data_IF_607699423819
#
_entry.id   IF_607699423819
#
_cell.length_a   1.000
_cell.length_b   1.000
_cell.length_c   1.000
_cell.angle_alpha   90.00
_cell.angle_beta   90.00
_cell.angle_gamma   90.00
#
_symmetry.space_group_name_H-M   'P 1'
#
loop_
_entity.id
_entity.type
_entity.pdbx_description
1 polymer ?
#
# COMPACT_ATOMS: atom_id res chain seq x y z
N UNK A 1 -27.09 -7.88 12.20
CA UNK A 1 -26.31 -9.13 13.09
C UNK A 1 -24.40 -8.93 12.74
N UNK A 2 -24.28 -8.44 11.51
CA UNK A 2 -22.70 -7.98 11.48
C UNK A 2 -21.98 -6.79 12.41
N UNK A 3 -23.09 -5.70 12.32
CA UNK A 3 -22.67 -4.82 13.15
C UNK A 3 -22.74 -4.43 14.57
N UNK A 4 -23.95 -5.68 15.13
CA UNK A 4 -23.91 -6.20 16.37
C UNK A 4 -22.65 -6.63 16.78
N UNK A 5 -21.87 -7.99 15.91
CA UNK A 5 -21.02 -8.71 16.28
C UNK A 5 -19.79 -7.34 16.81
N UNK A 6 -19.54 -6.70 15.76
CA UNK A 6 -18.66 -5.63 15.76
C UNK A 6 -18.72 -5.09 16.94
N UNK A 7 -19.97 -4.61 17.54
CA UNK A 7 -19.94 -3.97 18.68
C UNK A 7 -19.33 -4.71 19.92
N UNK A 8 -20.19 -5.66 20.27
CA UNK A 8 -19.96 -6.79 21.16
C UNK A 8 -18.40 -7.05 21.28
N UNK A 9 -17.47 -7.08 19.83
CA UNK A 9 -15.92 -7.14 20.47
C UNK A 9 -15.01 -6.23 19.94
N UNK A 10 -15.71 -5.31 20.02
CA UNK A 10 -14.83 -3.83 19.75
C UNK A 10 -14.40 -3.46 21.59
N UNK A 11 -14.62 -3.83 22.84
CA UNK A 11 -14.06 -3.61 23.79
C UNK A 11 -12.57 -4.17 23.86
N UNK A 12 -12.31 -5.50 23.61
CA UNK A 12 -11.66 -6.51 23.67
C UNK A 12 -10.59 -6.12 22.70
N UNK A 13 -10.91 -5.84 21.38
CA UNK A 13 -10.64 -5.44 20.49
C UNK A 13 -10.00 -4.28 20.65
N UNK A 14 -10.25 -3.14 21.05
CA UNK A 14 -9.59 -1.96 21.45
C UNK A 14 -8.45 -2.10 22.82
N UNK A 15 -8.90 -3.34 23.40
CA UNK A 15 -7.95 -3.42 24.85
C UNK A 15 -6.52 -4.54 24.31
N UNK A 16 -6.64 -5.10 23.53
CA UNK A 16 -5.78 -6.58 23.29
C UNK A 16 -5.30 -6.41 21.47
N UNK A 17 -5.76 -6.09 20.83
CA UNK A 17 -5.95 -6.04 19.55
C UNK A 17 -5.10 -5.07 18.90
N UNK A 18 -6.00 -3.31 18.99
CA UNK A 18 -5.16 -2.25 18.43
C UNK A 18 -4.22 -1.94 19.09
N UNK A 19 -4.04 -2.24 20.14
CA UNK A 19 -2.60 -1.72 20.66
C UNK A 19 -1.45 -2.60 20.27
N UNK A 20 -1.17 -3.37 19.58
CA UNK A 20 -0.43 -4.21 18.46
C UNK A 20 0.49 -2.76 17.56
N UNK A 21 -0.63 -2.42 16.58
CA UNK A 21 -0.29 -1.39 15.96
C UNK A 21 0.99 -0.37 16.18
N UNK A 22 1.25 -0.74 17.34
CA UNK A 22 2.53 0.51 18.11
C UNK A 22 3.35 -0.48 17.87
N UNK A 23 3.89 -1.79 17.72
CA UNK A 23 4.51 -2.49 17.80
C UNK A 23 4.90 -2.72 15.99
N UNK A 24 4.25 -2.14 15.31
CA UNK A 24 4.41 -2.90 13.74
C UNK A 24 5.41 -1.88 13.31
N UNK A 25 6.43 -2.61 12.38
CA UNK A 25 6.90 -1.86 11.28
C UNK A 25 6.48 -0.82 10.00
N UNK A 26 5.52 -1.49 9.80
CA UNK A 26 4.43 -1.39 8.59
C UNK A 26 3.04 -1.51 9.45
N UNK A 27 2.45 -0.93 8.25
CA UNK A 27 0.45 -0.83 8.94
C UNK A 27 -0.11 -0.70 7.45
N UNK A 28 -0.81 -1.43 7.12
CA UNK A 28 -1.78 -1.13 6.17
C UNK A 28 -3.36 -0.30 6.87
N UNK A 29 -3.73 0.60 6.63
CA UNK A 29 -4.69 1.16 7.08
C UNK A 29 -5.84 1.36 6.30
N UNK A 30 -7.34 0.49 5.90
CA UNK A 30 -7.76 0.46 5.06
C UNK A 30 -9.29 1.62 5.09
N UNK A 31 -9.41 2.81 4.94
CA UNK A 31 -10.72 3.71 5.01
C UNK A 31 -11.55 3.82 4.21
N UNK A 32 -12.67 4.41 4.14
CA UNK A 32 -13.63 5.31 3.37
C UNK A 32 -12.95 5.89 2.71
N UNK A 33 -13.26 6.20 1.36
CA UNK A 33 -12.92 7.08 0.19
C UNK A 33 -13.22 8.54 0.84
N UNK A 34 -12.37 9.29 1.06
CA UNK A 34 -12.41 11.06 1.07
C UNK A 34 -12.82 11.72 -0.10
N UNK A 35 -12.73 11.00 -1.27
CA UNK A 35 -12.91 11.88 -2.75
C UNK A 35 -14.54 11.90 -3.30
N UNK A 36 -15.33 11.15 -2.51
CA UNK A 36 -16.58 11.50 -2.79
C UNK A 36 -17.80 10.93 -1.18
N UNK A 37 -18.44 11.86 -0.78
CA UNK A 37 -18.93 11.53 0.38
C UNK A 37 -19.84 10.64 0.31
N UNK A 38 -20.08 9.20 1.33
CA UNK A 38 -20.77 8.22 1.37
C UNK A 38 -20.83 7.21 0.14
N UNK A 39 -19.93 7.19 -0.20
CA UNK A 39 -19.21 6.30 -1.26
C UNK A 39 -18.92 5.04 -0.66
N UNK A 40 -19.10 3.91 -0.14
CA UNK A 40 -18.84 2.77 0.48
C UNK A 40 -17.91 1.75 -0.78
N UNK A 41 -17.52 1.94 -1.80
CA UNK A 41 -17.26 0.66 -2.62
C UNK A 41 -16.10 1.34 -2.79
N UNK A 42 -15.30 2.39 -3.10
CA UNK A 42 -14.12 3.29 -2.80
C UNK A 42 -13.51 3.13 -1.57
N UNK A 43 -12.07 3.11 -2.19
CA UNK A 43 -11.07 3.04 -0.12
C UNK A 43 -10.00 4.01 -0.57
N UNK A 44 -9.70 4.46 0.98
CA UNK A 44 -8.45 4.89 0.78
C UNK A 44 -7.62 4.00 1.56
N UNK A 45 -6.33 3.92 1.43
CA UNK A 45 -5.68 2.83 1.83
C UNK A 45 -4.55 4.15 2.43
N UNK A 46 -4.06 3.68 3.22
CA UNK A 46 -2.96 4.11 3.99
C UNK A 46 -1.53 3.66 4.62
N UNK A 47 -0.91 3.12 4.01
CA UNK A 47 0.98 2.34 4.07
C UNK A 47 1.45 2.98 5.00
N UNK A 48 1.36 2.87 6.19
CA UNK A 48 2.18 3.35 7.21
C UNK A 48 3.56 2.90 7.70
N UNK A 49 4.47 3.46 7.56
CA UNK A 49 5.78 2.79 7.85
C UNK A 49 6.99 3.58 8.75
N UNK A 50 7.29 2.85 9.62
CA UNK A 50 8.13 3.23 10.89
C UNK A 50 9.06 3.63 10.07
N UNK A 51 9.98 4.21 10.33
CA UNK A 51 11.40 4.78 9.99
C UNK A 51 12.27 4.48 10.58
N UNK A 52 13.23 4.13 10.53
CA UNK A 52 15.07 3.48 11.30
C UNK A 52 14.90 2.36 11.86
N UNK A 53 13.56 1.26 11.89
CA UNK A 53 13.81 -0.17 11.41
C UNK A 53 15.18 -0.86 10.62
N UNK A 54 15.67 -1.17 11.19
CA UNK A 54 16.78 -2.12 10.70
C UNK A 54 16.50 -3.13 9.53
N UNK A 55 16.85 -3.04 8.54
CA UNK A 55 17.01 -3.49 7.23
C UNK A 55 15.95 -3.15 6.48
N UNK A 56 15.16 -1.64 6.61
CA UNK A 56 13.98 -1.60 6.13
C UNK A 56 14.04 -0.25 5.67
N UNK A 57 13.76 -0.37 4.22
CA UNK A 57 13.71 1.48 4.20
C UNK A 57 12.35 1.62 3.22
N UNK A 58 11.86 2.48 4.31
CA UNK A 58 10.38 2.63 3.93
C UNK A 58 10.46 3.35 2.20
N UNK A 59 8.92 2.61 1.82
CA UNK A 59 8.89 3.26 0.27
C UNK A 59 8.79 4.79 -0.12
N UNK A 60 8.60 4.82 -1.16
CA UNK A 60 8.66 6.78 -1.49
C UNK A 60 7.83 7.03 -2.23
N UNK A 61 7.09 8.23 -2.93
CA UNK A 61 6.50 8.89 -3.93
C UNK A 61 7.14 9.88 -4.39
N UNK A 62 7.70 9.83 -5.74
CA UNK A 62 8.81 10.56 -5.75
C UNK A 62 9.64 11.43 -5.89
N UNK A 63 9.80 11.65 -4.10
CA UNK A 63 10.66 12.48 -3.38
C UNK A 63 10.72 12.26 -2.35
N UNK A 64 11.60 11.31 -1.43
CA UNK A 64 11.63 11.00 0.15
C UNK A 64 12.04 12.14 0.91
N UNK A 65 11.33 12.08 1.90
CA UNK A 65 11.11 13.17 2.94
C UNK A 65 9.69 14.37 2.78
N UNK A 66 9.36 14.33 1.39
CA UNK A 66 8.39 15.62 0.86
C UNK A 66 7.09 14.77 1.11
N UNK A 67 6.17 15.92 1.49
CA UNK A 67 4.66 16.10 1.04
C UNK A 67 4.36 15.83 0.14
N UNK A 68 3.57 15.05 -0.69
CA UNK A 68 3.16 14.86 -2.04
C UNK A 68 1.57 14.77 -2.42
N UNK A 69 0.67 15.06 -3.02
CA UNK A 69 -0.21 14.91 -3.39
C UNK A 69 -0.34 14.76 -4.99
N UNK A 70 -0.58 13.54 -6.15
CA UNK A 70 -0.50 13.21 -6.79
C UNK A 70 -1.92 12.61 -7.80
N UNK A 71 -2.78 13.02 -8.56
CA UNK A 71 -3.47 12.93 -9.61
C UNK A 71 -3.15 12.03 -10.74
N UNK A 72 -2.88 10.73 -10.78
CA UNK A 72 -2.50 10.46 -11.96
C UNK A 72 -3.06 11.13 -13.26
N UNK A 73 -1.87 10.87 -14.65
CA UNK A 73 -2.98 11.45 -15.89
C UNK A 73 -3.67 10.10 -16.27
N UNK A 74 -4.55 10.31 -16.87
CA UNK A 74 -6.33 9.94 -16.92
C UNK A 74 -5.82 9.07 -18.73
N UNK A 75 -4.97 9.48 -19.37
CA UNK A 75 -4.26 9.11 -20.49
C UNK A 75 -3.34 8.20 -20.12
N UNK A 76 -3.08 7.59 -19.18
CA UNK A 76 -1.79 6.71 -18.70
C UNK A 76 -2.50 5.79 -17.76
N UNK A 77 -3.52 6.21 -17.15
CA UNK A 77 -3.74 5.37 -16.18
C UNK A 77 -5.53 5.76 -16.29
N UNK A 78 -6.45 4.38 -16.47
CA UNK A 78 -7.25 4.92 -16.76
C UNK A 78 -8.36 4.26 -15.20
N UNK A 79 -8.91 5.19 -14.91
CA UNK A 79 -9.77 5.45 -13.20
C UNK A 79 -11.34 6.18 -13.47
N UNK A 80 -12.45 5.61 -12.76
CA UNK A 80 -13.43 6.05 -13.20
C UNK A 80 -13.60 6.88 -12.04
N UNK A 81 -15.05 7.29 -11.84
CA UNK A 81 -15.80 8.27 -10.91
C UNK A 81 -15.46 7.25 -9.60
N UNK A 82 -15.39 8.37 -8.57
CA UNK A 82 -14.94 9.61 -7.77
C UNK A 82 -13.50 10.27 -8.90
N UNK A 83 -12.65 9.25 -8.44
CA UNK A 83 -11.21 9.76 -9.05
C UNK A 83 -10.47 8.83 -8.75
N UNK A 84 -9.19 8.80 -8.51
CA UNK A 84 -8.02 8.33 -8.04
C UNK A 84 -7.12 9.68 -7.63
N UNK A 85 -6.22 9.09 -6.04
CA UNK A 85 -5.22 10.10 -5.53
C UNK A 85 -4.31 9.33 -5.13
N UNK A 86 -3.06 9.67 -5.35
CA UNK A 86 -1.78 9.14 -4.25
C UNK A 86 -1.36 10.17 -3.82
N UNK A 87 -0.54 10.07 -2.51
CA UNK A 87 -0.13 10.97 -1.76
C UNK A 87 1.03 10.39 -0.51
N UNK A 88 2.03 11.27 -0.37
CA UNK A 88 2.80 11.15 0.37
C UNK A 88 3.09 11.19 1.34
N UNK A 89 2.95 11.29 2.79
CA UNK A 89 3.28 12.73 3.92
C UNK A 89 3.79 12.03 4.79
N UNK A 90 4.88 12.55 5.61
CA UNK A 90 5.53 12.70 6.59
C UNK A 90 4.91 12.87 8.18
N UNK A 91 4.89 11.63 8.73
CA UNK A 91 4.07 11.46 10.27
C UNK A 91 4.71 10.78 11.38
N UNK A 92 3.83 10.96 12.33
CA UNK A 92 4.84 9.84 13.76
C UNK A 92 3.39 8.93 14.13
N UNK A 93 4.27 7.67 13.84
CA UNK A 93 2.95 6.57 14.63
C UNK A 93 3.26 6.02 15.90
N UNK A 94 2.36 6.41 16.96
CA UNK A 94 2.39 6.34 18.40
C UNK A 94 3.74 6.55 19.02
N UNK A 95 4.41 7.84 18.43
CA UNK A 95 5.12 8.63 18.75
C UNK A 95 6.32 8.49 18.06
N UNK A 96 6.29 7.26 17.11
CA UNK A 96 7.86 6.98 16.74
C UNK A 96 7.67 7.78 14.90
N UNK A 97 9.03 8.16 14.40
CA UNK A 97 9.05 8.71 13.56
C UNK A 97 8.63 7.89 12.08
N UNK A 98 7.90 8.12 11.43
CA UNK A 98 6.98 7.70 9.97
C UNK A 98 6.97 8.16 8.82
N UNK A 99 6.49 7.56 7.71
CA UNK A 99 5.66 8.27 6.50
C UNK A 99 4.50 7.29 6.81
N UNK A 100 3.70 7.83 5.44
CA UNK A 100 2.76 7.55 4.80
C UNK A 100 2.68 7.44 3.58
N UNK A 101 2.70 6.61 2.98
CA UNK A 101 2.09 6.34 1.28
C UNK A 101 0.91 5.99 1.42
N UNK A 102 0.08 6.80 -0.08
CA UNK A 102 -1.22 6.45 0.20
C UNK A 102 -2.20 6.41 -0.85
N UNK A 103 -3.05 5.79 -1.20
CA UNK A 103 -3.94 5.73 -2.51
C UNK A 103 -5.49 5.80 -1.99
N UNK A 104 -6.21 6.83 -2.53
CA UNK A 104 -7.69 7.12 -2.59
C UNK A 104 -8.29 6.77 -3.91
N UNK A 105 -9.11 6.14 -3.98
CA UNK A 105 -9.78 5.39 -5.36
C UNK A 105 -9.53 4.33 -5.78
N UNK A 106 -10.08 3.91 -6.87
CA UNK A 106 -9.37 2.60 -7.76
C UNK A 106 -8.85 2.74 -8.96
N UNK A 107 -8.53 1.96 -9.74
CA UNK A 107 -7.40 2.31 -10.99
C UNK A 107 -8.55 1.20 -11.90
N UNK A 108 -8.88 1.50 -13.09
CA UNK A 108 -9.83 0.21 -13.73
C UNK A 108 -9.05 -0.87 -14.81
N UNK A 109 -7.68 -0.39 -15.09
CA UNK A 109 -7.09 -1.96 -15.62
C UNK A 109 -5.75 -1.45 -15.08
N UNK A 110 -5.12 -3.35 -14.53
CA UNK A 110 -4.38 -3.56 -13.66
C UNK A 110 -2.56 -3.43 -14.01
N UNK A 111 -3.31 -3.69 -16.05
CA UNK A 111 -1.69 -3.27 -16.58
C UNK A 111 -0.95 -2.04 -16.85
N UNK A 112 -2.13 -0.86 -16.39
CA UNK A 112 -2.16 0.49 -16.86
C UNK A 112 -0.80 1.14 -15.65
N UNK A 113 -1.23 -0.40 -13.74
CA UNK A 113 -0.48 0.75 -12.53
C UNK A 113 1.00 1.03 -12.90
N UNK A 114 1.93 0.13 -14.11
CA UNK A 114 3.25 0.08 -14.46
C UNK A 114 3.14 2.39 -14.92
N UNK A 115 2.51 2.77 -14.85
CA UNK A 115 2.73 3.86 -14.72
C UNK A 115 2.73 4.82 -13.25
N UNK A 116 2.22 3.93 -12.41
CA UNK A 116 2.01 4.58 -10.83
C UNK A 116 3.71 3.44 -10.00
N UNK A 117 3.48 2.80 -10.68
CA UNK A 117 4.75 1.94 -10.36
C UNK A 117 6.29 2.92 -10.61
N UNK A 118 5.95 3.76 -11.86
CA UNK A 118 7.55 4.49 -11.97
C UNK A 118 7.61 5.64 -11.02
N UNK A 119 6.57 5.73 -10.30
CA UNK A 119 6.58 6.70 -9.17
C UNK A 119 6.97 6.49 -7.94
N UNK A 120 7.20 5.20 -7.91
CA UNK A 120 7.58 4.28 -6.35
C UNK A 120 9.34 4.45 -6.53
N UNK A 121 9.49 4.19 -5.56
CA UNK A 121 11.00 3.91 -5.01
C UNK A 121 10.95 3.25 -3.92
N UNK A 122 12.49 2.47 -4.02
CA UNK A 122 12.27 1.55 -2.64
C UNK A 122 11.12 0.59 -2.25
N UNK A 123 10.57 -0.08 -3.25
CA UNK A 123 9.59 -0.85 -3.06
C UNK A 123 9.73 -2.29 -3.04
N UNK A 124 11.14 -2.31 -2.75
CA UNK A 124 11.55 -4.33 -2.67
C UNK A 124 11.42 -4.85 -3.76
N UNK A 125 11.35 -4.21 -4.82
CA UNK A 125 11.00 -5.15 -6.41
C UNK A 125 12.71 -5.02 -6.98
N UNK A 126 12.79 -6.47 -7.51
CA UNK A 126 14.09 -6.62 -7.91
C UNK A 126 14.52 -5.88 -9.65
N UNK A 127 13.41 -5.51 -10.30
CA UNK A 127 13.60 -5.33 -11.34
C UNK A 127 12.44 -4.09 -11.50
N UNK A 128 11.98 -3.05 -12.70
CA UNK A 128 10.63 -2.55 -13.18
C UNK A 128 9.92 -3.54 -13.62
N UNK A 129 8.45 -3.45 -12.87
CA UNK A 129 7.55 -3.63 -13.37
C UNK A 129 6.88 -4.83 -12.45
N UNK A 130 7.62 -5.32 -11.39
CA UNK A 130 7.60 -6.28 -10.72
C UNK A 130 6.53 -6.43 -9.60
N UNK A 131 6.01 -5.05 -9.35
CA UNK A 131 5.31 -4.71 -8.37
C UNK A 131 3.48 -4.79 -9.62
N UNK A 132 3.42 -4.23 -10.72
CA UNK A 132 2.56 -4.78 -11.71
C UNK A 132 2.59 -5.86 -12.03
N UNK A 133 3.86 -6.80 -12.27
CA UNK A 133 3.45 -7.85 -12.89
C UNK A 133 2.75 -8.85 -11.24
N UNK A 134 3.35 -8.71 -10.01
CA UNK A 134 2.49 -9.27 -9.32
C UNK A 134 0.95 -8.76 -8.93
N UNK A 135 1.09 -7.88 -9.23
CA UNK A 135 -0.67 -7.18 -8.91
C UNK A 135 -1.88 -7.88 -10.19
N UNK A 136 -1.39 -7.92 -11.52
CA UNK A 136 -1.69 -8.58 -12.33
C UNK A 136 -2.32 -10.26 -12.30
N UNK A 137 -1.53 -10.78 -11.43
CA UNK A 137 -1.73 -12.11 -11.03
C UNK A 137 -2.60 -12.36 -10.32
N UNK A 138 -2.99 -11.21 -9.65
CA UNK A 138 -4.50 -11.63 -8.61
C UNK A 138 -5.36 -10.72 -8.85
N UNK A 139 -5.73 -10.05 -10.26
CA UNK A 139 -6.47 -9.60 -11.02
C UNK A 139 -7.65 -9.95 -10.61
N UNK A 140 -9.05 -9.55 -10.51
CA UNK A 140 -10.28 -9.71 -9.84
C UNK A 140 -10.06 -10.57 -8.54
N UNK A 141 -9.61 -10.26 -7.65
CA UNK A 141 -9.41 -10.74 -6.06
C UNK A 141 -9.69 -9.79 -5.43
N UNK A 142 -10.19 -9.77 -4.36
CA UNK A 142 -10.85 -8.06 -3.44
C UNK A 142 -9.62 -7.23 -3.23
N UNK A 143 -9.66 -6.13 -3.65
CA UNK A 143 -8.49 -5.41 -3.20
C UNK A 143 -7.70 -4.98 -4.53
N UNK A 144 -7.47 -6.09 -5.48
CA UNK A 144 -6.81 -5.59 -6.88
C UNK A 144 -6.95 -4.56 -7.37
N UNK A 145 -7.83 -3.98 -7.23
CA UNK A 145 -7.85 -2.54 -7.95
C UNK A 145 -7.66 -1.16 -7.41
N UNK A 146 -7.08 -1.50 -6.06
CA UNK A 146 -7.05 -0.17 -5.01
C UNK A 146 -5.90 -0.33 -4.21
N UNK A 147 -5.76 0.63 -3.54
CA UNK A 147 -4.43 0.58 -2.37
C UNK A 147 -4.09 -0.61 -1.56
N UNK A 148 -5.34 -1.59 -1.58
CA UNK A 148 -5.35 -2.47 -0.47
C UNK A 148 -4.16 -3.64 -1.46
N UNK A 149 -4.29 -4.18 -2.70
CA UNK A 149 -3.48 -4.88 -3.47
C UNK A 149 -2.24 -4.12 -3.56
N UNK A 150 -2.27 -3.08 -3.69
CA UNK A 150 -1.18 -2.46 -3.94
C UNK A 150 0.03 -2.45 -2.91
N UNK A 151 -0.44 -1.54 -1.79
CA UNK A 151 0.52 -1.90 -0.68
C UNK A 151 0.92 -3.50 -0.21
N UNK A 152 -0.04 -4.06 -0.19
CA UNK A 152 -0.30 -5.74 0.71
C UNK A 152 1.03 -6.15 -0.46
N UNK A 153 1.48 -6.01 -1.52
CA UNK A 153 2.29 -6.39 -3.17
C UNK A 153 3.46 -5.60 -2.73
N UNK A 154 3.22 -4.66 -2.25
CA UNK A 154 4.75 -3.49 -1.88
C UNK A 154 5.41 -4.58 -0.37
N UNK A 155 4.50 -4.16 0.59
CA UNK A 155 5.05 -5.06 1.99
C UNK A 155 5.36 -6.05 1.92
N UNK A 156 5.13 -7.16 1.08
CA UNK A 156 5.53 -8.00 0.50
C UNK A 156 6.57 -8.81 -0.18
N UNK A 157 6.90 -7.42 -1.16
CA UNK A 157 8.38 -7.49 -1.89
C UNK A 157 8.92 -6.66 -0.75
N UNK A 158 8.83 -6.22 -0.12
CA UNK A 158 9.52 -5.42 1.39
C UNK A 158 10.06 -6.89 2.19
N UNK A 159 9.49 -7.83 3.33
CA UNK A 159 9.45 -8.66 3.60
C UNK A 159 10.16 -9.77 2.44
N UNK A 160 10.51 -9.87 2.00
CA UNK A 160 11.23 -10.67 0.96
C UNK A 160 12.28 -9.83 1.05
N UNK A 161 12.65 -8.78 1.02
CA UNK A 161 13.80 -7.67 0.88
C UNK A 161 14.54 -7.83 2.16
N UNK A 162 13.91 -8.12 3.46
CA UNK A 162 14.34 -7.98 4.85
C UNK A 162 14.94 -9.77 4.82
N UNK A 163 14.39 -10.97 4.14
CA UNK A 163 14.43 -11.51 4.71
C UNK A 163 16.00 -11.67 3.81
N UNK A 164 15.71 -11.67 2.42
CA UNK A 164 17.41 -11.66 2.33
C UNK A 164 18.39 -10.82 2.95
N UNK A 165 18.54 -10.18 3.57
CA UNK A 165 19.22 -8.96 3.83
C UNK A 165 19.54 -9.80 5.18
N UNK A 166 18.68 -10.29 5.76
CA UNK A 166 19.06 -11.25 7.16
C UNK A 166 19.68 -12.49 6.80
N UNK A 167 19.19 -13.40 5.97
CA UNK A 167 19.42 -14.89 5.88
C UNK A 167 20.69 -14.92 4.80
N UNK A 168 20.70 -13.99 4.20
CA UNK A 168 21.70 -13.88 3.24
C UNK A 168 21.33 -14.58 2.00
N UNK A 169 20.29 -15.33 1.89
CA UNK A 169 19.89 -16.16 0.43
C UNK A 169 18.81 -15.36 0.13
N UNK A 170 19.07 -15.88 -1.58
CA UNK A 170 18.25 -14.65 -2.62
C UNK A 170 17.41 -15.85 -3.17
N UNK A 171 16.23 -15.00 -2.91
CA UNK A 171 14.69 -15.59 -3.17
C UNK A 171 14.41 -14.78 -4.62
N UNK A 172 14.24 -15.59 -5.66
CA UNK A 172 14.07 -15.58 -6.92
C UNK A 172 12.85 -14.28 -7.24
N UNK A 173 13.03 -13.42 -8.06
CA UNK A 173 11.68 -12.88 -8.53
C UNK A 173 10.79 -13.74 -9.73
N UNK A 174 9.72 -13.94 -9.66
CA UNK A 174 9.61 -14.54 -10.55
C UNK A 174 9.45 -14.30 -11.99
N UNK A 175 10.41 -14.11 -12.71
CA UNK A 175 10.10 -13.73 -14.38
C UNK A 175 9.76 -14.72 -14.89
N UNK A 176 8.35 -14.72 -15.46
CA UNK A 176 7.66 -15.00 -16.09
C UNK A 176 8.09 -13.72 -16.92
N UNK A 177 8.86 -14.16 -18.26
CA UNK A 177 8.88 -13.67 -19.19
C UNK A 177 7.83 -12.80 -20.25
N UNK A 178 7.91 -11.47 -20.23
CA UNK A 178 6.55 -10.60 -20.73
C UNK A 178 6.28 -11.50 -22.23
N UNK A 179 5.73 -12.38 -22.97
CA UNK A 179 5.56 -12.75 -24.23
C UNK A 179 4.45 -11.90 -24.81
#
# INVERSE_FOLDING_TARGET
>A
QVEEQINQRKPDFDAYIDPQKKKADAIIEVLPTELEKDNKKQLKVNYVQVKGVENFEPSTLFDAGSDIEWIPNKEKLSFSKPGLKLFQKQTEWFGKPAQVIGMDGNFDKLAELVYVEKAFSETGSKFFGEVTQKMVEYDGQPGSSDGTGLFQTICSLKVREIYEKISKVKVPADEKVAA
#
